data_IF_134186727400
#
_entry.id   IF_134186727400
#
_cell.length_a   1.000
_cell.length_b   1.000
_cell.length_c   1.000
_cell.angle_alpha   90.00
_cell.angle_beta   90.00
_cell.angle_gamma   90.00
#
_symmetry.space_group_name_H-M   'P 1'
#
loop_
_entity.id
_entity.type
_entity.pdbx_description
1 polymer ?
#
# COMPACT_ATOMS: atom_id res chain seq x y z
N UNK A 1 1.55 7.70 22.65
CA UNK A 1 1.13 6.55 22.05
C UNK A 1 2.34 6.35 20.27
N UNK A 2 3.22 5.87 20.05
CA UNK A 2 3.97 5.16 19.31
C UNK A 2 5.33 5.41 19.01
N UNK A 3 6.01 4.40 19.97
CA UNK A 3 7.23 3.90 20.03
C UNK A 3 6.96 2.83 18.66
N UNK A 4 6.33 1.92 18.79
CA UNK A 4 6.04 0.48 18.46
C UNK A 4 5.75 0.36 17.04
N UNK A 5 4.92 1.40 16.58
CA UNK A 5 4.91 1.57 14.64
C UNK A 5 6.13 1.91 13.99
N UNK A 6 7.11 3.01 14.72
CA UNK A 6 8.34 2.89 14.48
C UNK A 6 9.18 1.52 14.60
N UNK A 7 8.96 1.06 15.31
CA UNK A 7 10.21 0.12 15.64
C UNK A 7 9.62 -1.38 14.92
N UNK A 8 8.25 -1.34 14.20
CA UNK A 8 8.08 -2.59 13.09
C UNK A 8 6.62 -2.19 12.21
N UNK A 9 7.43 -1.09 11.03
CA UNK A 9 6.76 -1.00 9.96
C UNK A 9 6.16 -1.94 9.07
N UNK A 10 6.66 -3.15 9.16
CA UNK A 10 6.30 -4.32 8.09
C UNK A 10 5.36 -5.06 8.94
N UNK A 11 5.03 -4.80 10.31
CA UNK A 11 3.82 -5.15 10.81
C UNK A 11 2.46 -4.57 11.52
N UNK A 12 2.86 -3.33 10.89
CA UNK A 12 1.73 -2.39 11.17
C UNK A 12 1.20 -2.47 9.84
N UNK A 13 1.56 -2.43 8.46
CA UNK A 13 0.79 -2.46 7.02
C UNK A 13 0.75 -4.01 6.77
N UNK A 14 1.48 -5.06 7.54
CA UNK A 14 1.11 -6.56 7.51
C UNK A 14 -0.61 -6.35 7.78
N UNK A 15 -0.88 -5.70 8.89
CA UNK A 15 -1.98 -6.15 10.38
C UNK A 15 -3.18 -5.26 9.31
N UNK A 16 -2.51 -4.19 8.92
CA UNK A 16 -3.98 -3.18 8.32
C UNK A 16 -4.47 -4.04 6.84
N UNK A 17 -3.29 -4.33 6.33
CA UNK A 17 -4.06 -5.13 4.81
C UNK A 17 -4.85 -6.52 5.25
N UNK A 18 -3.91 -7.08 6.40
CA UNK A 18 -4.95 -8.16 6.61
C UNK A 18 -6.34 -7.72 7.28
N UNK A 19 -6.50 -6.68 8.20
CA UNK A 19 -7.68 -5.80 8.33
C UNK A 19 -8.87 -5.54 7.00
N UNK A 20 -7.91 -5.03 6.14
CA UNK A 20 -9.05 -4.60 4.71
C UNK A 20 -9.08 -6.08 3.99
N UNK A 21 -8.21 -7.06 4.46
CA UNK A 21 -8.73 -8.30 3.62
C UNK A 21 -9.83 -9.16 4.34
N UNK A 22 -10.28 -8.47 5.08
CA UNK A 22 -11.33 -9.23 6.17
C UNK A 22 -12.27 -7.86 6.11
N UNK A 23 -12.59 -6.98 6.17
CA UNK A 23 -13.40 -5.29 6.00
C UNK A 23 -12.58 -4.20 5.18
N UNK A 24 -13.36 -4.44 4.44
CA UNK A 24 -12.56 -2.88 3.33
C UNK A 24 -13.24 -1.53 3.57
N UNK A 25 -12.52 -0.64 4.76
CA UNK A 25 -12.45 0.37 5.02
C UNK A 25 -11.69 1.47 4.06
N UNK A 26 -12.80 2.32 4.16
CA UNK A 26 -12.16 3.16 2.78
C UNK A 26 -10.76 4.43 3.19
N UNK A 27 -11.21 4.14 4.70
CA UNK A 27 -10.14 5.58 5.52
C UNK A 27 -8.76 4.46 5.90
N UNK A 28 -8.81 3.05 5.72
CA UNK A 28 -7.63 2.28 6.07
C UNK A 28 -6.84 1.68 4.70
N UNK A 29 -7.78 2.02 3.72
CA UNK A 29 -7.27 2.20 2.24
C UNK A 29 -6.17 3.39 2.24
N UNK A 30 -6.90 4.50 2.39
CA UNK A 30 -6.30 5.54 2.01
C UNK A 30 -4.78 5.57 2.91
N UNK A 31 -4.87 4.67 4.23
CA UNK A 31 -3.79 5.03 5.31
C UNK A 31 -2.73 4.17 4.59
N UNK A 32 -3.53 2.55 4.10
CA UNK A 32 -2.36 1.51 3.29
C UNK A 32 -2.12 2.31 1.90
N UNK A 33 -2.47 3.22 1.09
CA UNK A 33 -1.91 3.78 0.19
C UNK A 33 -0.59 4.67 0.80
N UNK A 34 -1.19 5.41 1.31
CA UNK A 34 -0.05 6.32 1.61
C UNK A 34 1.37 5.96 2.77
N UNK A 35 1.18 4.91 3.09
CA UNK A 35 1.85 3.48 3.62
C UNK A 35 2.75 3.30 2.30
N UNK A 36 2.31 2.57 1.63
CA UNK A 36 2.66 2.25 0.07
C UNK A 36 3.59 3.02 -0.55
N UNK A 37 3.03 4.80 -0.97
CA UNK A 37 3.73 5.71 -1.26
C UNK A 37 4.86 5.91 -0.53
N UNK A 38 4.93 6.00 0.54
CA UNK A 38 6.24 6.19 1.36
C UNK A 38 7.29 5.52 1.27
N UNK A 39 6.52 3.90 1.58
CA UNK A 39 7.56 2.38 1.48
C UNK A 39 6.94 1.16 0.27
N UNK A 40 7.12 1.48 -0.93
CA UNK A 40 6.57 0.70 -1.76
C UNK A 40 7.00 -0.83 -1.61
N UNK A 41 8.75 -0.69 -1.16
CA UNK A 41 9.68 -1.72 -0.82
C UNK A 41 9.12 -2.21 0.40
N UNK A 42 8.36 -2.15 1.43
CA UNK A 42 7.94 -2.89 2.11
C UNK A 42 6.40 -3.70 2.19
N UNK A 43 5.66 -3.45 0.97
CA UNK A 43 4.60 -4.23 0.49
C UNK A 43 5.30 -5.66 0.08
N UNK A 44 6.31 -5.53 -0.50
CA UNK A 44 6.64 -7.00 -1.18
C UNK A 44 7.36 -7.81 0.00
N UNK A 45 7.91 -6.98 1.02
CA UNK A 45 8.00 -8.08 2.66
C UNK A 45 6.85 -9.06 3.16
N UNK A 46 5.56 -7.66 3.12
CA UNK A 46 5.20 -8.13 3.89
C UNK A 46 3.96 -9.22 3.28
N UNK A 47 4.10 -9.74 1.89
CA UNK A 47 3.59 -10.68 0.94
C UNK A 47 3.35 -12.09 1.21
N UNK A 48 4.80 -12.71 2.02
CA UNK A 48 5.01 -13.77 2.36
C UNK A 48 3.59 -13.78 4.04
N UNK A 49 3.55 -12.98 4.54
CA UNK A 49 2.74 -13.18 5.58
C UNK A 49 1.23 -12.62 5.82
N UNK A 50 0.96 -12.41 4.93
CA UNK A 50 -0.01 -11.90 4.66
C UNK A 50 -1.42 -13.03 4.14
N UNK A 51 -2.48 -12.84 4.31
CA UNK A 51 -3.49 -14.12 3.77
C UNK A 51 -3.71 -13.62 2.51
N UNK A 52 -4.33 -14.87 1.92
CA UNK A 52 -5.02 -14.49 0.27
C UNK A 52 -5.71 -13.19 -0.29
N UNK A 53 -6.86 -12.92 0.45
CA UNK A 53 -7.69 -12.02 0.43
C UNK A 53 -6.54 -10.45 0.60
N UNK A 54 -6.03 -10.61 1.65
CA UNK A 54 -4.98 -9.48 2.17
C UNK A 54 -3.92 -9.21 1.02
N UNK A 55 -3.56 -10.21 0.54
CA UNK A 55 -2.61 -9.49 -0.72
C UNK A 55 -2.97 -9.29 -2.06
N UNK A 56 -4.73 -9.47 -2.12
CA UNK A 56 -5.68 -9.35 -3.20
C UNK A 56 -5.62 -7.44 -2.98
N UNK A 57 -5.99 -7.11 -2.02
CA UNK A 57 -6.14 -6.01 -1.66
C UNK A 57 -4.89 -5.30 -1.77
N UNK A 58 -3.48 -5.66 -1.26
CA UNK A 58 -2.61 -5.09 -1.61
C UNK A 58 -1.68 -4.90 -2.74
N UNK A 59 -1.89 -5.70 -3.58
CA UNK A 59 -2.07 -5.89 -5.17
C UNK A 59 -2.72 -5.27 -6.19
N UNK A 60 -4.31 -4.94 -5.35
CA UNK A 60 -4.86 -3.92 -6.30
C UNK A 60 -4.49 -2.42 -5.63
N UNK A 61 -4.05 -2.57 -4.13
CA UNK A 61 -3.75 -0.83 -4.09
C UNK A 61 -2.41 -0.48 -4.55
N UNK A 62 -1.23 -1.24 -4.62
CA UNK A 62 -0.42 -0.91 -6.04
C UNK A 62 -0.66 -1.08 -7.13
N UNK A 63 -0.95 -1.81 -7.87
CA UNK A 63 -1.82 -1.58 -9.08
C UNK A 63 -2.72 0.01 -9.21
N UNK A 64 -3.35 0.51 -8.11
CA UNK A 64 -4.12 1.84 -8.11
C UNK A 64 -2.59 2.79 -7.96
N UNK A 65 -1.40 2.36 -7.44
CA UNK A 65 -0.82 3.18 -7.23
C UNK A 65 0.66 3.45 -8.70
N UNK A 66 0.26 2.33 -8.98
CA UNK A 66 0.96 1.68 -10.45
C UNK A 66 0.03 2.30 -11.25
N UNK A 67 -0.86 2.46 -11.56
CA UNK A 67 -1.66 3.25 -12.66
C UNK A 67 -1.28 4.63 -12.50
N UNK A 68 -0.71 5.31 -13.46
CA UNK A 68 -0.52 7.08 -13.14
C UNK A 68 -2.12 7.26 -13.27
N UNK A 69 -2.53 7.71 -12.22
CA UNK A 69 -3.70 8.91 -12.13
C UNK A 69 -3.86 9.18 -13.35
N UNK A 70 -4.23 9.75 -14.50
CA UNK A 70 -3.81 9.99 -15.54
C UNK A 70 -3.24 11.55 -15.45
N UNK A 71 -2.61 12.07 -15.32
CA UNK A 71 -1.49 13.51 -15.60
C UNK A 71 -1.04 12.65 -16.55
N UNK A 72 -1.80 13.14 -18.08
CA UNK A 72 -1.05 13.18 -19.50
C UNK A 72 0.77 13.17 -18.98
N UNK A 73 1.35 12.54 -19.20
CA UNK A 73 3.27 12.56 -19.02
C UNK A 73 2.87 14.30 -19.86
N UNK A 74 3.64 15.10 -18.91
CA UNK A 74 4.03 16.36 -19.63
C UNK A 74 4.74 15.64 -21.26
N UNK A 75 4.26 16.40 -22.16
CA UNK A 75 4.68 15.95 -23.58
C UNK A 75 5.98 16.88 -23.74
N UNK A 76 7.32 15.97 -23.82
CA UNK A 76 8.64 15.93 -23.74
C UNK A 76 7.98 17.67 -25.16
N UNK A 77 8.75 18.48 -24.78
CA UNK A 77 10.04 19.03 -24.77
C UNK A 77 10.64 17.92 -25.64
N UNK A 78 10.57 18.54 -27.01
CA UNK A 78 11.17 18.08 -28.06
C UNK A 78 11.48 18.84 -28.90
N UNK A 79 12.63 19.75 -30.06
CA UNK A 79 12.87 20.59 -30.16
C UNK A 79 12.32 21.80 -31.05
#
# INVERSE_FOLDING_TARGET
>A
MTKAIAAFPHAAMAALTELLGQKEENSWRIMLMTMLISQPALAEQVIPWLSTPAVAVLKSCQQQLTQPQTMPAPIYCQP
#
